data_IF_416184906120
#
_entry.id   IF_416184906120
#
_cell.length_a   1.000
_cell.length_b   1.000
_cell.length_c   1.000
_cell.angle_alpha   90.00
_cell.angle_beta   90.00
_cell.angle_gamma   90.00
#
_symmetry.space_group_name_H-M   'P 1'
#
loop_
_entity.id
_entity.type
_entity.pdbx_description
1 polymer ?
#
# COMPACT_ATOMS: atom_id res chain seq x y z
N UNK A 1 31.66 47.79 60.18
CA UNK A 1 31.12 49.03 60.26
C UNK A 1 32.14 50.24 60.16
N UNK A 2 31.79 51.23 58.70
CA UNK A 2 32.11 52.26 58.19
C UNK A 2 32.17 52.74 56.87
N UNK A 3 30.89 53.49 56.88
CA UNK A 3 30.74 54.14 55.53
C UNK A 3 31.46 55.52 55.82
N UNK A 4 32.24 55.72 54.41
CA UNK A 4 32.16 57.12 53.98
C UNK A 4 31.91 57.35 52.54
N UNK A 5 30.90 58.09 52.08
CA UNK A 5 30.33 58.59 50.77
C UNK A 5 31.67 59.61 50.01
N UNK A 6 31.59 59.74 48.86
CA UNK A 6 31.91 60.47 48.00
C UNK A 6 31.18 60.39 46.65
N UNK A 7 31.12 61.95 45.97
CA UNK A 7 29.85 62.48 45.10
C UNK A 7 29.49 62.41 43.68
N UNK A 8 28.32 62.25 43.04
CA UNK A 8 28.10 62.22 42.16
C UNK A 8 28.90 63.62 41.07
N UNK A 9 29.37 62.90 39.57
CA UNK A 9 29.25 64.40 38.89
C UNK A 9 29.91 63.90 37.45
N UNK A 10 29.58 63.76 35.92
CA UNK A 10 28.91 64.14 35.22
C UNK A 10 28.21 63.88 34.09
N UNK A 11 27.47 63.82 33.37
CA UNK A 11 27.36 64.22 31.69
C UNK A 11 26.66 62.51 30.78
N UNK A 12 25.76 62.59 30.29
CA UNK A 12 25.38 61.79 29.05
C UNK A 12 26.25 61.61 27.81
N UNK A 13 26.59 60.63 27.64
CA UNK A 13 27.24 61.07 25.80
C UNK A 13 26.08 59.61 25.44
N UNK A 14 25.06 60.08 24.57
CA UNK A 14 24.50 59.31 23.53
C UNK A 14 25.06 58.85 22.22
N UNK A 15 25.15 57.56 21.98
CA UNK A 15 25.91 57.12 20.69
C UNK A 15 24.69 56.42 20.19
N UNK A 16 24.99 56.51 19.00
CA UNK A 16 24.44 55.73 17.85
C UNK A 16 22.93 55.23 17.59
N UNK A 17 22.10 55.25 16.85
CA UNK A 17 21.02 54.67 16.03
C UNK A 17 21.00 53.09 15.69
N UNK A 18 20.86 51.78 16.20
CA UNK A 18 21.15 50.85 15.78
C UNK A 18 20.58 50.75 14.59
N UNK A 19 21.56 50.33 13.60
CA UNK A 19 21.10 49.31 11.98
C UNK A 19 20.37 48.45 12.01
N UNK A 20 19.18 48.65 11.33
CA UNK A 20 18.52 47.24 10.89
C UNK A 20 17.03 47.77 10.42
N UNK A 21 17.10 48.02 9.53
CA UNK A 21 15.41 47.85 8.52
C UNK A 21 15.55 46.82 8.00
N UNK A 22 14.49 45.78 8.79
CA UNK A 22 14.30 44.75 8.25
C UNK A 22 13.37 44.84 7.05
N UNK A 23 14.07 43.92 6.04
CA UNK A 23 13.42 43.98 4.65
C UNK A 23 12.11 42.91 4.44
N UNK A 24 11.38 43.52 4.34
CA UNK A 24 10.16 42.94 3.85
C UNK A 24 10.40 42.14 2.64
N UNK A 25 10.98 40.98 2.41
CA UNK A 25 10.65 39.85 1.75
C UNK A 25 9.33 39.85 1.62
N UNK A 26 8.89 39.81 0.05
CA UNK A 26 6.90 39.64 -0.36
C UNK A 26 7.56 38.18 -0.41
N UNK A 27 7.18 37.39 0.72
CA UNK A 27 6.73 35.78 0.51
C UNK A 27 5.50 35.62 -0.13
N UNK A 28 5.94 35.44 -1.78
CA UNK A 28 4.65 34.88 -2.75
C UNK A 28 4.25 33.30 -2.11
N UNK A 29 2.91 33.57 -0.95
CA UNK A 29 2.52 32.42 -0.83
C UNK A 29 1.93 31.41 -1.70
N UNK A 30 2.44 30.75 -2.26
CA UNK A 30 1.79 29.44 -2.98
C UNK A 30 0.75 28.87 -2.12
N UNK A 31 -0.12 28.72 -2.59
CA UNK A 31 -1.55 28.00 -1.38
C UNK A 31 -1.01 26.55 -1.58
N UNK A 32 -0.30 26.05 -0.93
CA UNK A 32 -0.49 24.20 -0.92
C UNK A 32 -1.40 23.51 -0.54
N UNK A 33 -2.09 23.30 -1.79
CA UNK A 33 -3.56 22.42 -1.84
C UNK A 33 -3.00 20.99 -1.71
N UNK A 34 -3.06 20.50 0.17
CA UNK A 34 -3.02 19.27 0.28
C UNK A 34 -4.07 18.58 -0.33
N UNK A 35 -3.51 17.46 -0.76
CA UNK A 35 -4.43 16.13 -1.35
C UNK A 35 -4.02 15.32 -0.42
N UNK A 36 -4.80 15.27 0.99
CA UNK A 36 -4.87 13.98 1.76
C UNK A 36 -5.28 12.55 0.68
N UNK A 37 -4.88 11.94 0.05
CA UNK A 37 -5.01 10.23 -0.32
C UNK A 37 -5.71 9.88 1.06
N UNK A 38 -6.60 10.07 0.71
CA UNK A 38 -7.70 8.64 2.22
C UNK A 38 -7.23 7.95 2.00
N UNK A 39 -7.37 6.86 3.10
CA UNK A 39 -7.30 5.76 3.24
C UNK A 39 -8.31 4.80 2.76
N UNK A 40 -7.39 3.77 1.92
CA UNK A 40 -8.46 3.69 0.60
C UNK A 40 -9.08 1.89 1.14
N UNK A 41 -10.29 2.07 0.99
CA UNK A 41 -11.35 1.02 1.80
C UNK A 41 -10.95 -0.81 1.46
N UNK A 42 -10.35 -0.70 -0.11
CA UNK A 42 -9.68 -1.78 -0.59
C UNK A 42 -8.32 -1.74 -1.03
N UNK A 43 -8.00 -3.04 -0.89
CA UNK A 43 -7.04 -3.78 -1.74
C UNK A 43 -7.18 -4.75 -2.82
N UNK A 44 -6.01 -4.77 -3.46
CA UNK A 44 -6.44 -5.29 -4.82
C UNK A 44 -4.63 -6.46 -4.66
N UNK A 45 -5.28 -7.10 -5.38
CA UNK A 45 -4.17 -8.85 -4.83
C UNK A 45 -4.31 -9.35 -6.25
N UNK A 46 -2.81 -9.67 -7.09
CA UNK A 46 -3.03 -10.41 -8.34
C UNK A 46 -2.01 -11.64 -7.14
N UNK A 47 -3.00 -12.96 -8.21
CA UNK A 47 -2.59 -13.99 -8.23
C UNK A 47 -2.44 -14.90 -9.26
N UNK A 48 -1.50 -15.78 -9.45
CA UNK A 48 -1.05 -16.83 -10.15
C UNK A 48 -1.57 -18.14 -10.18
N UNK A 49 -2.87 -18.55 -10.95
CA UNK A 49 -2.16 -20.46 -10.31
C UNK A 49 -1.11 -21.22 -10.66
N UNK A 50 -0.60 -21.59 -10.08
CA UNK A 50 0.36 -22.60 -10.28
C UNK A 50 -0.48 -24.16 -10.46
N UNK A 51 -0.07 -25.20 -11.19
CA UNK A 51 -0.14 -26.42 -11.83
C UNK A 51 1.39 -26.94 -11.79
N UNK A 52 0.96 -28.53 -10.89
CA UNK A 52 2.22 -29.28 -11.56
C UNK A 52 1.97 -30.14 -12.72
N UNK A 53 0.93 -29.96 -13.18
CA UNK A 53 0.61 -30.52 -14.00
C UNK A 53 1.24 -29.64 -15.61
N UNK A 54 1.83 -30.00 -16.93
CA UNK A 54 1.91 -29.34 -18.21
C UNK A 54 1.23 -29.06 -18.77
N UNK A 55 0.23 -29.36 -19.04
CA UNK A 55 -1.26 -28.40 -19.55
C UNK A 55 -1.61 -26.83 -18.65
N UNK A 56 -1.40 -26.30 -20.03
CA UNK A 56 -1.90 -24.69 -19.57
C UNK A 56 -3.11 -24.78 -18.98
N UNK A 57 -3.11 -24.28 -17.73
CA UNK A 57 -4.34 -24.30 -16.98
C UNK A 57 -5.01 -23.15 -17.30
N UNK A 58 -6.38 -23.73 -18.22
CA UNK A 58 -7.37 -22.42 -18.37
C UNK A 58 -8.30 -21.90 -16.99
N UNK A 59 -8.09 -20.83 -16.21
CA UNK A 59 -8.95 -20.33 -14.99
C UNK A 59 -9.95 -19.21 -15.47
N UNK A 60 -11.55 -20.26 -15.57
CA UNK A 60 -12.50 -20.08 -15.43
C UNK A 60 -12.81 -18.74 -14.09
N UNK A 61 -13.84 -18.12 -13.99
CA UNK A 61 -14.31 -17.12 -12.35
C UNK A 61 -14.87 -17.82 -12.11
N UNK A 62 -15.40 -18.53 -12.05
CA UNK A 62 -16.39 -19.90 -11.24
C UNK A 62 -15.16 -20.48 -10.55
N UNK A 63 -14.28 -21.01 -11.34
CA UNK A 63 -13.15 -22.12 -10.29
C UNK A 63 -12.53 -21.57 -9.50
N UNK A 64 -12.09 -20.17 -9.85
CA UNK A 64 -11.21 -19.10 -9.49
C UNK A 64 -12.12 -18.86 -8.50
N UNK A 65 -13.08 -18.58 -8.05
CA UNK A 65 -14.11 -18.27 -6.95
C UNK A 65 -14.15 -19.45 -6.03
N UNK A 66 -14.48 -20.59 -6.57
CA UNK A 66 -14.12 -21.56 -5.78
C UNK A 66 -13.16 -21.79 -4.99
N UNK A 67 -11.62 -22.33 -5.67
CA UNK A 67 -10.58 -22.03 -4.89
C UNK A 67 -10.00 -21.07 -3.97
N UNK A 68 -10.46 -19.73 -4.21
CA UNK A 68 -10.18 -19.20 -3.13
C UNK A 68 -10.85 -18.93 -1.97
N UNK A 69 -12.05 -19.40 -2.47
CA UNK A 69 -13.57 -19.33 -1.32
C UNK A 69 -12.67 -21.05 -0.04
N UNK A 70 -12.58 -22.05 -1.26
CA UNK A 70 -11.60 -22.79 -0.49
C UNK A 70 -10.23 -23.08 0.40
N UNK A 71 -9.76 -21.87 -0.31
CA UNK A 71 -8.51 -21.60 0.86
C UNK A 71 -8.60 -20.87 1.73
N UNK A 72 -9.94 -19.95 1.74
CA UNK A 72 -10.04 -19.31 2.71
C UNK A 72 -10.56 -19.75 3.95
N UNK A 73 -11.67 -20.90 3.97
CA UNK A 73 -12.08 -21.50 4.71
C UNK A 73 -11.41 -22.84 5.24
N UNK A 74 -10.12 -22.98 4.52
CA UNK A 74 -9.05 -23.78 5.37
C UNK A 74 -8.05 -23.16 6.26
N UNK A 75 -8.20 -21.84 5.92
CA UNK A 75 -7.47 -21.08 6.46
C UNK A 75 -7.83 -20.73 7.89
N UNK A 76 -9.19 -20.15 7.77
CA UNK A 76 -9.78 -18.69 8.82
C UNK A 76 -11.02 -19.78 8.96
N UNK A 77 -11.56 -20.44 8.53
CA UNK A 77 -12.88 -21.59 8.97
C UNK A 77 -13.99 -20.89 8.34
N UNK A 78 -14.93 -20.65 9.07
CA UNK A 78 -16.31 -19.98 8.90
C UNK A 78 -16.29 -18.40 8.34
N UNK A 79 -15.17 -17.82 9.18
CA UNK A 79 -15.01 -16.38 9.21
C UNK A 79 -14.41 -16.39 7.12
N UNK A 80 -13.40 -17.01 7.11
CA UNK A 80 -12.88 -16.96 5.59
C UNK A 80 -13.75 -16.57 4.87
N UNK A 81 -15.06 -17.43 4.88
CA UNK A 81 -16.38 -17.26 4.17
C UNK A 81 -17.10 -16.41 3.94
N UNK A 82 -17.26 -15.23 5.16
CA UNK A 82 -18.15 -14.19 5.35
C UNK A 82 -16.81 -13.17 4.41
N UNK A 83 -16.14 -13.14 4.32
CA UNK A 83 -15.15 -12.28 3.50
C UNK A 83 -15.62 -12.25 2.06
N UNK A 84 -15.69 -10.88 2.14
CA UNK A 84 -16.44 -10.60 0.75
C UNK A 84 -14.97 -10.18 -0.14
N UNK A 85 -14.90 -10.66 -1.26
CA UNK A 85 -14.19 -11.10 -2.45
C UNK A 85 -14.85 -10.59 -3.46
N UNK A 86 -14.29 -9.88 -5.00
CA UNK A 86 -14.50 -9.78 -5.56
C UNK A 86 -13.31 -10.06 -6.89
N UNK A 87 -13.89 -10.74 -7.77
CA UNK A 87 -12.74 -11.03 -8.93
C UNK A 87 -13.13 -9.63 -9.87
N UNK A 88 -12.16 -9.04 -10.46
CA UNK A 88 -11.62 -7.95 -11.30
C UNK A 88 -11.86 -8.41 -12.47
N UNK A 89 -11.02 -9.67 -13.06
CA UNK A 89 -10.38 -9.93 -14.32
C UNK A 89 -9.84 -11.27 -13.95
N UNK A 90 -9.64 -12.04 -15.00
CA UNK A 90 -8.80 -13.20 -14.94
C UNK A 90 -8.67 -13.34 -16.23
N UNK A 91 -7.37 -14.24 -16.16
CA UNK A 91 -6.14 -14.11 -17.95
C UNK A 91 -5.51 -15.28 -17.55
N UNK A 92 -5.69 -16.09 -18.43
CA UNK A 92 -5.48 -17.56 -18.81
C UNK A 92 -4.84 -18.31 -17.19
N UNK A 93 -4.03 -17.85 -16.37
CA UNK A 93 -3.83 -18.49 -15.06
C UNK A 93 -3.63 -17.28 -14.08
N UNK A 94 -3.66 -16.57 -14.18
CA UNK A 94 -3.65 -14.98 -13.51
C UNK A 94 -5.34 -14.52 -12.61
N UNK A 95 -5.05 -13.97 -12.09
CA UNK A 95 -6.73 -13.05 -11.57
C UNK A 95 -6.09 -11.71 -10.80
N UNK A 96 -7.62 -11.08 -10.88
CA UNK A 96 -7.64 -9.72 -9.92
C UNK A 96 -8.34 -9.85 -8.79
N UNK A 97 -8.01 -9.99 -7.58
CA UNK A 97 -9.03 -9.42 -6.67
C UNK A 97 -9.34 -8.36 -5.96
N UNK A 98 -10.50 -8.00 -5.76
CA UNK A 98 -10.45 -6.87 -4.46
C UNK A 98 -11.20 -7.60 -3.45
N UNK A 99 -10.26 -7.01 -2.14
CA UNK A 99 -10.84 -7.38 -0.76
C UNK A 99 -11.12 -6.11 -0.38
N UNK A 100 -11.30 -5.95 1.13
CA UNK A 100 -11.28 -4.95 2.05
C UNK A 100 -9.57 -5.33 2.41
N UNK A 101 -9.39 -3.83 3.02
CA UNK A 101 -8.44 -3.63 3.25
C UNK A 101 -7.37 -4.71 4.44
N UNK A 102 -8.66 -4.37 5.83
CA UNK A 102 -8.48 -5.31 6.97
C UNK A 102 -8.43 -6.70 6.42
N UNK A 103 -8.69 -7.06 5.84
CA UNK A 103 -8.61 -8.88 5.42
C UNK A 103 -7.83 -8.89 4.96
N UNK A 104 -6.80 -8.46 4.02
CA UNK A 104 -5.93 -8.06 2.48
C UNK A 104 -4.59 -9.20 2.98
N UNK A 105 -4.22 -9.63 4.77
CA UNK A 105 -3.14 -9.40 5.74
C UNK A 105 -3.69 -11.26 5.40
N UNK A 106 -5.07 -11.31 5.84
CA UNK A 106 -5.50 -13.17 6.24
C UNK A 106 -5.70 -13.49 5.03
N UNK A 107 -6.57 -13.11 3.75
CA UNK A 107 -6.30 -13.39 2.36
C UNK A 107 -5.16 -14.01 1.63
N UNK A 108 -3.73 -13.16 1.77
CA UNK A 108 -2.28 -13.19 1.60
C UNK A 108 -2.42 -14.79 2.23
N UNK A 109 -2.15 -14.78 3.28
CA UNK A 109 -1.84 -15.56 3.95
C UNK A 109 -2.53 -17.15 3.62
N UNK A 110 -4.01 -16.87 3.64
CA UNK A 110 -4.51 -18.20 3.39
C UNK A 110 -4.45 -18.79 1.91
N UNK A 111 -4.67 -17.62 1.06
CA UNK A 111 -4.13 -18.44 -0.55
C UNK A 111 -2.95 -18.55 -0.56
N UNK A 112 -1.67 -17.96 -0.38
CA UNK A 112 -0.46 -18.47 0.16
C UNK A 112 0.03 -20.00 0.55
N UNK A 113 -0.41 -20.67 1.64
CA UNK A 113 -0.62 -20.99 1.85
C UNK A 113 -1.54 -22.34 1.50
N UNK A 114 -2.23 -22.74 0.11
CA UNK A 114 -3.36 -23.07 -0.24
C UNK A 114 -2.96 -23.92 -1.06
N UNK A 115 -2.89 -25.56 -1.37
CA UNK A 115 -2.66 -26.35 -2.15
C UNK A 115 -3.97 -27.61 -2.25
N UNK A 116 -4.47 -28.07 -3.10
CA UNK A 116 -5.32 -28.79 -3.58
C UNK A 116 -5.08 -29.88 -4.24
N UNK A 117 -4.70 -31.06 -4.30
CA UNK A 117 -4.73 -32.65 -4.64
C UNK A 117 -5.82 -32.26 -5.75
N UNK A 118 -5.50 -33.12 -7.22
CA UNK A 118 -6.34 -33.11 -8.06
C UNK A 118 -6.25 -34.79 -8.47
N UNK A 119 -7.18 -35.33 -8.75
CA UNK A 119 -7.42 -36.89 -9.10
C UNK A 119 -6.93 -37.68 -8.19
N UNK A 120 -6.06 -38.36 -8.02
CA UNK A 120 -5.00 -39.44 -7.26
C UNK A 120 -3.96 -39.08 -6.61
N UNK A 121 -3.72 -37.74 -6.75
CA UNK A 121 -3.15 -37.37 -5.82
C UNK A 121 -1.37 -36.63 -6.24
N UNK A 122 -1.11 -36.78 -7.92
CA UNK A 122 -0.30 -36.60 -8.82
C UNK A 122 -0.07 -34.77 -8.80
N UNK A 123 -1.44 -34.64 -9.30
CA UNK A 123 -1.35 -33.35 -9.77
C UNK A 123 -1.87 -32.53 -8.53
N UNK A 124 -0.87 -31.35 -8.25
CA UNK A 124 -1.34 -30.64 -7.27
C UNK A 124 -1.66 -29.03 -7.94
N UNK A 125 -2.47 -28.01 -6.97
CA UNK A 125 -2.85 -26.94 -7.50
C UNK A 125 -2.42 -26.23 -6.30
N UNK A 126 -2.25 -24.84 -6.62
CA UNK A 126 -2.06 -24.11 -6.08
C UNK A 126 -2.05 -22.27 -6.20
N UNK A 127 -2.00 -21.43 -5.13
CA UNK A 127 -1.80 -19.77 -5.73
C UNK A 127 -0.66 -19.48 -5.22
N UNK A 128 -0.19 -18.54 -6.10
CA UNK A 128 1.21 -17.89 -6.37
C UNK A 128 0.81 -16.46 -6.28
N UNK A 129 1.08 -15.57 -4.91
CA UNK A 129 1.01 -14.02 -4.73
C UNK A 129 1.90 -13.58 -5.23
N UNK A 130 1.13 -12.92 -6.91
CA UNK A 130 2.34 -11.85 -7.60
C UNK A 130 2.85 -10.75 -6.94
N UNK A 131 1.87 -9.86 -6.68
CA UNK A 131 1.36 -8.62 -5.82
C UNK A 131 0.43 -8.31 -5.26
N UNK A 132 0.40 -7.10 -4.51
CA UNK A 132 -0.61 -6.35 -3.47
C UNK A 132 -0.48 -4.96 -3.25
N UNK A 133 -1.43 -3.97 -3.92
CA UNK A 133 -1.56 -3.02 -4.17
C UNK A 133 -2.63 -2.79 -3.04
N UNK A 134 -2.62 -0.70 -2.90
CA UNK A 134 -4.01 -0.47 -2.05
C UNK A 134 -4.84 0.30 -3.43
N UNK A 135 -3.95 0.66 -4.27
CA UNK A 135 -4.42 1.13 -5.18
C UNK A 135 -4.40 0.17 -6.84
N UNK A 136 -5.55 -0.28 -7.86
CA UNK A 136 -5.34 -0.62 -8.54
C UNK A 136 -4.32 -0.63 -10.05
N UNK A 137 -3.77 0.53 -9.96
CA UNK A 137 -3.03 1.49 -10.91
C UNK A 137 -1.66 0.65 -10.72
N UNK A 138 -1.23 0.50 -9.18
CA UNK A 138 -0.19 0.27 -8.78
C UNK A 138 0.72 -1.39 -8.88
N UNK A 139 -0.76 -1.91 -9.08
CA UNK A 139 -0.36 -3.38 -9.76
C UNK A 139 -0.53 -3.93 -11.11
N UNK A 140 -1.37 -2.66 -11.54
CA UNK A 140 -1.26 -2.92 -13.20
C UNK A 140 -0.01 -2.46 -13.83
N UNK A 141 0.29 -1.11 -13.48
CA UNK A 141 1.10 -0.77 -13.80
C UNK A 141 2.83 -1.81 -14.20
N UNK A 142 3.01 -2.59 -12.99
CA UNK A 142 4.43 -3.58 -13.28
C UNK A 142 4.52 -4.45 -14.16
N UNK A 143 3.57 -4.64 -14.60
CA UNK A 143 3.72 -5.91 -15.87
C UNK A 143 3.39 -5.08 -16.99
N UNK A 144 2.85 -4.03 -17.56
CA UNK A 144 3.06 -3.96 -18.52
C UNK A 144 4.34 -3.04 -19.33
N UNK A 145 4.67 -2.17 -18.12
CA UNK A 145 5.78 -1.59 -17.95
C UNK A 145 7.33 -2.08 -18.22
N UNK A 146 7.34 -3.50 -18.04
CA UNK A 146 7.98 -4.42 -18.93
C UNK A 146 8.02 -4.55 -20.15
N UNK A 147 6.49 -4.56 -20.78
CA UNK A 147 6.78 -4.75 -22.41
C UNK A 147 6.97 -3.32 -23.21
N UNK A 148 6.80 -2.18 -22.39
CA UNK A 148 6.92 -1.10 -23.26
C UNK A 148 8.49 -0.72 -23.42
N UNK A 149 9.34 -1.40 -22.84
CA UNK A 149 10.59 -1.10 -22.76
C UNK A 149 11.47 -1.55 -23.46
N UNK A 150 11.22 -2.89 -24.16
CA UNK A 150 11.28 -4.21 -24.73
C UNK A 150 11.10 -4.22 -26.16
N UNK A 151 10.74 -2.74 -27.06
CA UNK A 151 10.83 -2.58 -28.24
C UNK A 151 12.08 -1.68 -29.14
#
# INVERSE_FOLDING_TARGET
>A
MAQTTEITVDTPMQEAPPSSIPSKRKQNSHEHKAITITTPLFSYIHLELQTSSFKKPQLDDITAKSYITSALLQFLGLHGSAISIDILKTEDKDVWIRVMREDASAVVAALGGWIKKLGNGDEQVGWRVRGKANWLGGLVGERDIEEVWND
#
